data_IF_248154530243
#
_entry.id   IF_248154530243
#
_cell.length_a   1.000
_cell.length_b   1.000
_cell.length_c   1.000
_cell.angle_alpha   90.00
_cell.angle_beta   90.00
_cell.angle_gamma   90.00
#
_symmetry.space_group_name_H-M   'P 1'
#
loop_
_entity.id
_entity.type
_entity.pdbx_description
1 polymer ?
#
# COMPACT_ATOMS: atom_id res chain seq x y z
N UNK A 1 5.63 -4.86 -9.68
CA UNK A 1 5.02 -4.80 -8.51
C UNK A 1 4.33 -2.96 -7.93
N UNK A 2 5.22 -1.97 -8.81
CA UNK A 2 4.56 -0.61 -8.54
C UNK A 2 3.89 -0.63 -9.09
N UNK A 3 3.16 -0.72 -10.01
CA UNK A 3 2.04 -0.75 -11.48
C UNK A 3 0.31 -0.83 -10.77
N UNK A 4 0.62 -2.41 -9.88
CA UNK A 4 -0.70 -2.53 -9.61
C UNK A 4 -1.07 -1.94 -8.35
N UNK A 5 -0.27 -1.53 -7.35
CA UNK A 5 -0.48 -1.35 -6.00
C UNK A 5 -0.92 0.23 -6.45
N UNK A 6 -0.41 1.17 -7.20
CA UNK A 6 -0.89 1.99 -7.44
C UNK A 6 -2.17 2.52 -8.35
N UNK A 7 -2.72 1.62 -8.76
CA UNK A 7 -4.19 1.62 -9.34
C UNK A 7 -4.76 1.57 -8.27
N UNK A 8 -4.20 0.11 -7.16
CA UNK A 8 -5.55 0.12 -6.02
C UNK A 8 -5.52 1.22 -5.11
N UNK A 9 -4.71 1.79 -5.01
CA UNK A 9 -4.53 2.75 -4.36
C UNK A 9 -5.28 4.30 -5.14
N UNK A 10 -5.10 4.28 -6.10
CA UNK A 10 -5.83 5.29 -6.98
C UNK A 10 -7.15 5.16 -7.64
N UNK A 11 -8.02 5.72 -5.82
CA UNK A 11 -9.45 6.09 -6.34
C UNK A 11 -10.39 5.46 -4.87
N UNK A 12 -9.43 4.78 -4.14
CA UNK A 12 -9.72 4.19 -2.89
C UNK A 12 -9.48 5.29 -1.69
N UNK A 13 -10.10 4.97 -0.51
CA UNK A 13 -10.17 6.18 0.59
C UNK A 13 -8.99 6.09 0.86
N UNK A 14 -8.38 7.04 1.31
CA UNK A 14 -7.39 6.78 2.58
C UNK A 14 -7.49 5.67 3.48
N UNK A 15 -8.82 5.80 4.34
CA UNK A 15 -8.60 4.42 5.14
C UNK A 15 -8.75 2.95 4.65
N UNK A 16 -9.27 2.49 3.34
CA UNK A 16 -9.24 1.48 2.66
C UNK A 16 -7.94 1.49 2.57
N UNK A 17 -6.74 2.31 2.03
CA UNK A 17 -5.33 2.21 2.09
C UNK A 17 -4.95 2.03 3.13
N UNK A 18 -4.97 2.11 4.53
CA UNK A 18 -4.84 1.97 5.49
C UNK A 18 -4.86 0.51 5.79
N UNK A 19 -6.07 0.28 5.67
CA UNK A 19 -6.37 -1.34 5.73
C UNK A 19 -5.73 -2.31 4.91
N UNK A 20 -5.45 -2.28 4.03
CA UNK A 20 -4.52 -2.65 2.57
C UNK A 20 -3.57 -3.31 3.75
N UNK A 21 -3.55 -4.96 3.40
CA UNK A 21 -2.45 -5.96 3.95
C UNK A 21 -1.63 -6.43 2.42
N UNK A 22 -0.74 -6.71 3.47
CA UNK A 22 0.52 -6.99 1.92
C UNK A 22 -0.09 -8.65 1.82
N UNK A 23 -0.54 -9.01 2.86
CA UNK A 23 -1.44 -11.14 2.52
C UNK A 23 -2.20 -10.83 1.35
N UNK A 24 -3.13 -9.71 1.24
CA UNK A 24 -4.51 -9.40 0.13
C UNK A 24 -3.20 -9.32 -1.60
N UNK A 25 -2.39 -8.64 -1.08
CA UNK A 25 -1.62 -8.65 -2.23
C UNK A 25 -0.86 -10.12 -2.98
N UNK A 26 -0.30 -10.55 -1.96
CA UNK A 26 0.48 -12.07 -2.13
C UNK A 26 -0.18 -13.19 -2.13
N UNK A 27 -1.94 -12.84 -2.49
CA UNK A 27 -2.64 -13.39 -2.28
C UNK A 27 -3.48 -13.62 -4.05
N UNK A 28 -3.59 -12.43 -3.75
CA UNK A 28 -4.13 -11.91 -5.46
C UNK A 28 -3.19 -12.46 -6.59
N UNK A 29 -2.01 -12.05 -6.29
CA UNK A 29 -0.76 -12.60 -7.45
C UNK A 29 0.14 -13.67 -7.21
N UNK A 30 -0.18 -14.69 -6.54
CA UNK A 30 -0.34 -15.77 -6.08
C UNK A 30 1.62 -16.21 -6.53
N UNK A 31 1.88 -15.02 -5.39
CA UNK A 31 3.30 -14.99 -5.56
C UNK A 31 4.01 -15.61 -4.58
N UNK A 32 4.98 -16.38 -5.54
CA UNK A 32 5.81 -16.97 -4.95
C UNK A 32 7.09 -16.75 -3.89
N UNK A 33 7.76 -17.22 -2.71
CA UNK A 33 7.86 -16.76 -1.25
C UNK A 33 9.03 -15.71 -1.82
N UNK A 34 9.67 -15.79 -2.82
CA UNK A 34 10.74 -14.81 -2.98
C UNK A 34 10.21 -13.54 -3.73
N UNK A 35 8.89 -13.01 -3.82
CA UNK A 35 8.74 -11.91 -4.18
C UNK A 35 7.88 -11.53 -3.02
N UNK A 36 7.72 -11.64 -1.60
CA UNK A 36 6.60 -11.56 -1.04
C UNK A 36 7.13 -9.84 -0.15
N UNK A 37 8.84 -9.97 -0.45
CA UNK A 37 9.70 -8.59 -0.52
C UNK A 37 8.81 -7.49 -1.15
N UNK A 38 8.23 -7.51 -1.94
CA UNK A 38 7.78 -6.45 -2.75
C UNK A 38 6.33 -6.05 -2.19
N UNK A 39 6.07 -6.75 -1.72
CA UNK A 39 4.34 -6.44 -1.57
C UNK A 39 4.20 -5.83 -0.18
N UNK A 40 5.58 -6.29 1.07
CA UNK A 40 6.21 -5.33 2.41
C UNK A 40 6.56 -4.54 1.92
N UNK A 41 7.02 -4.00 0.92
CA UNK A 41 7.56 -2.68 0.41
C UNK A 41 6.52 -1.88 -0.04
N UNK A 42 5.73 -2.32 -0.86
CA UNK A 42 4.40 -1.19 -0.88
C UNK A 42 3.26 -1.15 -0.03
N UNK A 43 3.10 -2.05 1.25
CA UNK A 43 2.18 -1.59 2.69
C UNK A 43 3.10 -0.42 3.21
N UNK A 44 5.04 -0.88 3.75
CA UNK A 44 5.02 0.17 4.34
C UNK A 44 5.27 1.53 3.57
N UNK A 45 5.45 1.57 2.53
CA UNK A 45 5.28 2.83 1.33
C UNK A 45 3.90 3.56 1.21
N UNK A 46 2.89 3.10 1.31
CA UNK A 46 1.56 3.35 1.17
C UNK A 46 1.31 3.97 2.82
N UNK A 47 1.83 3.33 4.08
CA UNK A 47 1.50 3.55 5.33
C UNK A 47 2.04 5.10 5.41
N UNK A 48 3.70 5.11 4.90
CA UNK A 48 4.23 6.21 5.24
C UNK A 48 3.78 7.07 4.42
N UNK A 49 3.33 6.73 3.32
CA UNK A 49 2.89 8.31 2.41
C UNK A 49 1.06 8.81 2.90
N UNK A 50 0.03 7.86 3.45
CA UNK A 50 -0.59 8.31 4.45
C UNK A 50 0.08 8.97 5.66
N UNK A 51 0.84 8.49 6.23
CA UNK A 51 1.23 9.42 7.45
C UNK A 51 1.78 10.46 7.37
N UNK A 52 2.40 10.35 6.03
CA UNK A 52 3.30 11.91 5.42
C UNK A 52 1.60 13.10 5.33
N UNK A 53 0.84 12.90 4.42
CA UNK A 53 -0.40 12.99 3.61
C UNK A 53 -1.13 13.69 4.95
N UNK A 54 -1.21 12.85 6.39
CA UNK A 54 -2.18 13.27 7.48
C UNK A 54 -1.32 14.20 8.46
N UNK A 55 -0.30 14.21 8.60
CA UNK A 55 0.78 14.89 8.74
C UNK A 55 0.90 16.33 8.15
N UNK A 56 0.92 16.37 6.92
CA UNK A 56 0.95 17.94 6.04
C UNK A 56 -0.66 18.72 6.05
N UNK A 57 -1.46 17.87 6.51
CA UNK A 57 -2.80 18.29 6.62
C UNK A 57 -3.53 18.85 7.90
N UNK A 58 -2.56 18.09 8.67
CA UNK A 58 -2.52 18.57 10.31
C UNK A 58 -2.05 19.81 10.46
N UNK A 59 -0.56 20.02 9.66
CA UNK A 59 0.24 21.21 9.62
C UNK A 59 0.21 22.64 8.86
N UNK A 60 -1.81 22.54 9.44
CA UNK A 60 -2.35 23.64 8.61
C UNK A 60 -3.25 24.15 9.39
#
# INVERSE_FOLDING_TARGET
>A
CSALVTEWVQGKCLAAAQAFKNTDIADELELPPVKIHCSILAEDAIKAAIADYKSKREAK
#
